data_IF_008581546142
#
_entry.id   IF_008581546142
#
_cell.length_a   1.000
_cell.length_b   1.000
_cell.length_c   1.000
_cell.angle_alpha   90.00
_cell.angle_beta   90.00
_cell.angle_gamma   90.00
#
_symmetry.space_group_name_H-M   'P 1'
#
loop_
_entity.id
_entity.type
_entity.pdbx_description
1 polymer ?
#
# COMPACT_ATOMS: atom_id res chain seq x y z
N UNK A 1 -9.07 12.55 -23.68
CA UNK A 1 -10.25 12.24 -22.90
C UNK A 1 -9.89 11.62 -21.68
N UNK A 2 -10.14 12.25 -20.02
CA UNK A 2 -9.48 11.65 -19.14
C UNK A 2 -10.79 10.13 -18.01
N UNK A 3 -10.62 9.02 -18.58
CA UNK A 3 -11.00 8.37 -18.01
C UNK A 3 -11.58 8.41 -16.80
N UNK A 4 -12.88 8.42 -16.63
CA UNK A 4 -13.13 8.44 -14.96
C UNK A 4 -12.89 7.38 -14.24
N UNK A 5 -12.01 7.70 -13.41
CA UNK A 5 -12.42 6.97 -12.52
C UNK A 5 -14.06 5.75 -12.15
N UNK A 6 -14.36 4.55 -12.08
CA UNK A 6 -15.17 4.39 -11.72
C UNK A 6 -14.80 3.50 -10.25
N UNK A 7 -15.56 3.94 -9.51
CA UNK A 7 -15.20 3.43 -7.95
C UNK A 7 -16.46 2.88 -7.58
N UNK A 8 -16.59 1.79 -7.35
CA UNK A 8 -17.81 0.61 -6.65
C UNK A 8 -17.83 -0.73 -5.75
N UNK A 9 -17.65 -0.03 -4.60
CA UNK A 9 -16.83 -1.41 -3.56
C UNK A 9 -18.07 -1.40 -2.77
N UNK A 10 -18.89 -2.59 -2.58
CA UNK A 10 -20.07 -3.07 -1.33
C UNK A 10 -19.19 -3.96 -0.63
N UNK A 11 -18.34 -4.50 -1.01
CA UNK A 11 -17.65 -5.80 -0.10
C UNK A 11 -16.23 -5.65 -0.10
N UNK A 12 -15.72 -6.87 0.55
CA UNK A 12 -13.99 -7.04 0.66
C UNK A 12 -13.71 -8.54 -0.09
N UNK A 13 -14.58 -8.99 -1.16
CA UNK A 13 -14.57 -9.93 -0.75
C UNK A 13 -14.91 -10.43 -2.58
N UNK A 14 -15.35 -9.56 -3.09
CA UNK A 14 -15.52 -9.46 -4.69
C UNK A 14 -14.55 -9.10 -5.20
N UNK A 15 -14.24 -9.51 -6.52
CA UNK A 15 -13.29 -9.81 -7.56
C UNK A 15 -13.22 -7.98 -8.30
N UNK A 16 -11.32 -8.06 -7.50
CA UNK A 16 -11.24 -6.87 -7.13
C UNK A 16 -10.65 -6.57 -8.93
N UNK A 17 -10.93 -5.26 -9.48
CA UNK A 17 -10.77 -4.94 -10.73
C UNK A 17 -9.38 -3.53 -10.56
N UNK A 18 -9.71 -3.33 -9.73
CA UNK A 18 -8.51 -1.74 -9.39
C UNK A 18 -8.34 -1.64 -7.61
N UNK A 19 -7.07 -1.50 -7.74
CA UNK A 19 -6.61 -0.88 -6.11
C UNK A 19 -5.42 0.42 -6.07
N UNK A 20 -5.52 0.96 -5.30
CA UNK A 20 -4.91 2.04 -4.91
C UNK A 20 -3.56 1.13 -3.81
N UNK A 21 -2.42 0.98 -4.20
CA UNK A 21 -1.39 0.01 -3.47
C UNK A 21 -0.13 1.11 -3.08
N UNK A 22 -0.02 1.07 -1.28
CA UNK A 22 0.91 2.38 -1.24
C UNK A 22 2.17 1.77 -1.50
N UNK A 23 2.98 2.49 -1.29
CA UNK A 23 4.66 2.27 -1.80
C UNK A 23 5.57 2.59 -0.66
N UNK A 24 6.86 1.97 -0.73
CA UNK A 24 7.90 1.52 0.19
C UNK A 24 8.83 2.95 0.63
N UNK A 25 9.03 3.40 -0.70
CA UNK A 25 10.02 4.87 -1.02
C UNK A 25 10.12 5.61 0.32
N UNK A 26 10.82 6.01 0.56
CA UNK A 26 11.64 7.01 1.08
C UNK A 26 10.46 7.11 2.42
N UNK A 27 10.08 5.67 2.95
CA UNK A 27 9.61 5.64 4.59
C UNK A 27 9.38 6.38 5.61
N UNK A 28 10.77 7.27 5.70
CA UNK A 28 11.27 7.66 6.72
C UNK A 28 11.35 7.17 8.12
N UNK A 29 11.75 7.76 9.24
CA UNK A 29 12.40 6.91 10.50
C UNK A 29 11.31 5.62 11.35
N UNK A 30 11.51 4.55 11.13
CA UNK A 30 10.38 3.68 11.83
C UNK A 30 10.49 4.23 13.22
N UNK A 31 9.30 4.36 13.92
CA UNK A 31 9.03 4.59 14.85
C UNK A 31 8.50 3.39 15.91
N UNK A 32 9.22 3.17 17.59
CA UNK A 32 8.30 1.97 18.06
C UNK A 32 6.93 2.54 18.54
N UNK A 33 6.31 3.12 17.74
CA UNK A 33 4.56 3.22 18.24
C UNK A 33 3.90 1.79 18.56
N UNK A 34 4.10 0.99 18.08
CA UNK A 34 3.57 -0.12 18.24
C UNK A 34 4.25 -1.36 18.40
N UNK A 35 3.77 -2.64 19.15
CA UNK A 35 4.44 -3.34 19.94
C UNK A 35 5.39 -3.93 19.28
N UNK A 36 5.00 -4.68 17.82
CA UNK A 36 5.55 -5.37 16.77
C UNK A 36 6.96 -4.72 16.25
N UNK A 37 6.91 -3.44 15.65
CA UNK A 37 7.66 -2.52 15.79
C UNK A 37 8.87 -2.39 16.93
N UNK A 38 8.39 -2.12 18.03
CA UNK A 38 9.11 -2.10 19.22
C UNK A 38 10.37 -3.50 19.34
N UNK A 39 9.72 -4.71 19.13
CA UNK A 39 10.28 -5.64 19.24
C UNK A 39 11.72 -6.03 17.71
N UNK A 40 10.72 -5.64 16.59
CA UNK A 40 11.43 -5.69 15.66
C UNK A 40 12.94 -4.47 15.67
N UNK A 41 12.84 -3.65 16.07
CA UNK A 41 13.30 -2.36 16.58
C UNK A 41 14.76 -3.13 17.19
N UNK A 42 14.39 -3.68 18.74
CA UNK A 42 14.94 -4.13 19.95
C UNK A 42 15.80 -5.32 19.09
N UNK A 43 15.12 -6.33 18.72
CA UNK A 43 16.18 -7.28 18.12
C UNK A 43 17.22 -7.03 16.73
N UNK A 44 16.67 -5.52 15.96
CA UNK A 44 17.71 -5.19 14.82
C UNK A 44 17.18 -5.88 13.51
N UNK A 45 15.98 -6.34 13.78
CA UNK A 45 15.44 -7.20 12.56
C UNK A 45 14.31 -6.50 11.72
N UNK A 46 14.28 -5.29 11.42
CA UNK A 46 13.48 -4.70 10.27
C UNK A 46 13.73 -4.89 9.06
N UNK A 47 13.01 -5.04 8.62
CA UNK A 47 13.23 -5.17 7.43
C UNK A 47 13.51 -3.58 6.58
N UNK A 48 14.74 -3.72 5.62
CA UNK A 48 15.78 -2.62 4.66
C UNK A 48 14.86 -2.28 3.87
N UNK A 49 15.39 -0.95 3.39
CA UNK A 49 14.02 -0.65 2.46
C UNK A 49 14.01 -1.23 1.23
N UNK A 50 15.43 -2.01 0.54
CA UNK A 50 15.14 -2.81 -0.82
C UNK A 50 14.55 -3.98 -0.38
N UNK A 51 14.42 -4.56 0.96
CA UNK A 51 13.79 -5.73 0.99
C UNK A 51 12.43 -5.04 0.97
N UNK A 52 11.53 -4.04 1.32
CA UNK A 52 10.49 -3.92 1.25
C UNK A 52 9.93 -3.60 0.12
N UNK A 53 11.14 -2.65 -0.76
CA UNK A 53 10.37 -2.48 -2.95
C UNK A 53 10.53 -3.97 -2.92
N UNK A 54 11.47 -4.60 -2.99
CA UNK A 54 11.26 -6.17 -3.68
C UNK A 54 9.78 -6.94 -3.27
N UNK A 55 9.41 -6.61 -1.73
CA UNK A 55 7.97 -7.07 -1.25
C UNK A 55 6.54 -6.38 -2.33
N UNK A 56 6.95 -4.99 -2.10
CA UNK A 56 5.90 -4.33 -2.28
C UNK A 56 5.83 -4.34 -4.07
N UNK A 57 7.25 -4.37 -4.88
CA UNK A 57 6.69 -4.97 -6.49
C UNK A 57 6.41 -6.47 -6.76
N UNK A 58 7.12 -7.44 -5.75
CA UNK A 58 6.45 -8.73 -5.68
C UNK A 58 4.97 -8.69 -6.06
N UNK A 59 4.54 -7.57 -4.67
CA UNK A 59 2.84 -7.72 -4.87
C UNK A 59 2.14 -7.25 -5.70
N UNK A 60 2.71 -6.02 -6.24
CA UNK A 60 2.15 -5.22 -7.53
C UNK A 60 2.07 -6.37 -8.73
N UNK A 61 3.36 -6.98 -9.10
CA UNK A 61 3.01 -7.98 -9.86
C UNK A 61 2.54 -9.29 -9.79
N UNK A 62 2.07 -9.50 -8.77
CA UNK A 62 1.14 -10.71 -8.64
C UNK A 62 -0.34 -10.47 -8.75
N UNK A 63 -0.69 -8.72 -8.16
CA UNK A 63 -1.81 -8.32 -8.80
C UNK A 63 -2.29 -7.86 -10.31
N UNK A 64 -1.37 -8.05 -10.73
CA UNK A 64 -1.12 -7.23 -12.33
C UNK A 64 -1.18 -8.74 -13.40
N UNK A 65 -0.82 -9.97 -12.49
CA UNK A 65 -0.83 -11.03 -13.57
C UNK A 65 -2.50 -11.49 -13.05
N UNK A 66 -2.79 -11.26 -12.15
CA UNK A 66 -4.79 -11.37 -12.39
C UNK A 66 -5.41 -10.56 -12.89
N UNK A 67 -4.93 -9.76 -13.60
CA UNK A 67 -5.69 -8.63 -14.57
C UNK A 67 -6.14 -7.17 -13.50
N UNK A 68 -5.72 -7.08 -12.31
CA UNK A 68 -6.13 -6.19 -11.61
C UNK A 68 -5.60 -4.59 -11.93
N UNK A 69 -6.02 -3.63 -12.31
CA UNK A 69 -5.38 -2.32 -12.41
C UNK A 69 -4.94 -1.69 -10.84
N UNK A 70 -3.39 -1.37 -10.94
CA UNK A 70 -2.94 -0.88 -9.87
C UNK A 70 -2.76 0.47 -9.91
N UNK A 71 -3.04 1.16 -9.00
CA UNK A 71 -2.80 2.71 -8.72
C UNK A 71 -1.75 3.15 -7.76
N UNK A 72 -0.61 4.05 -7.82
CA UNK A 72 0.47 4.14 -6.97
C UNK A 72 0.37 5.63 -6.36
N UNK A 73 0.76 5.82 -5.09
CA UNK A 73 0.43 7.40 -4.66
C UNK A 73 1.77 7.86 -5.60
N UNK A 74 1.77 9.00 -5.17
CA UNK A 74 3.10 9.93 -5.90
C UNK A 74 4.00 9.74 -4.37
N UNK A 75 4.95 9.79 -4.42
CA UNK A 75 6.47 9.79 -3.55
C UNK A 75 6.17 10.97 -2.23
N UNK A 76 6.72 11.15 -1.31
CA UNK A 76 6.22 12.35 -0.56
C UNK A 76 7.76 11.94 0.47
N UNK A 77 8.88 12.59 0.25
CA UNK A 77 10.31 11.87 0.85
C UNK A 77 9.98 12.04 2.32
N UNK A 78 10.13 10.83 3.24
CA UNK A 78 9.93 10.87 4.13
C UNK A 78 8.97 10.57 5.00
N UNK A 79 7.55 10.42 4.10
CA UNK A 79 6.66 9.98 5.39
C UNK A 79 6.11 8.52 4.62
N UNK A 80 6.08 7.47 5.95
CA UNK A 80 5.22 6.13 5.49
C UNK A 80 4.40 6.47 4.32
N UNK A 81 3.90 5.82 3.04
CA UNK A 81 3.12 5.83 2.35
C UNK A 81 2.36 4.55 2.28
N UNK A 82 2.86 3.31 2.88
CA UNK A 82 2.84 1.98 3.10
C UNK A 82 0.87 1.59 3.31
N UNK A 83 0.46 2.41 3.92
CA UNK A 83 -1.15 1.85 4.10
C UNK A 83 -1.85 2.79 3.90
N UNK A 84 -2.32 3.02 2.42
CA UNK A 84 -3.48 3.46 2.04
C UNK A 84 -4.09 3.27 2.56
N UNK A 85 -4.98 2.30 3.53
CA UNK A 85 -6.62 1.40 4.12
C UNK A 85 -6.45 2.86 5.43
N UNK A 86 -5.50 3.31 6.01
CA UNK A 86 -5.47 4.25 7.29
C UNK A 86 -6.04 5.38 6.78
N UNK A 87 -6.47 6.23 5.38
CA UNK A 87 -6.55 7.16 5.66
C UNK A 87 -7.53 7.45 4.48
N UNK A 88 -8.09 6.31 3.71
CA UNK A 88 -8.90 6.23 3.23
C UNK A 88 -9.83 5.01 2.24
N UNK A 89 -11.51 5.03 2.37
CA UNK A 89 -12.34 4.01 2.34
C UNK A 89 -13.28 4.39 1.36
N UNK A 90 -13.68 3.20 1.08
CA UNK A 90 -14.59 3.12 0.15
C UNK A 90 -15.99 2.52 0.28
N UNK A 91 -17.17 3.35 0.46
CA UNK A 91 -18.40 2.59 0.09
C UNK A 91 -18.99 2.90 -0.51
N UNK A 92 -19.66 1.75 -1.67
CA UNK A 92 -20.33 2.02 -2.75
C UNK A 92 -19.52 2.88 -3.96
N UNK A 93 -19.91 3.99 -3.89
CA UNK A 93 -19.28 5.28 -5.23
C UNK A 93 -18.65 6.28 -4.62
N UNK A 94 -18.42 5.73 -3.02
CA UNK A 94 -17.70 7.00 -2.50
C UNK A 94 -16.55 6.53 -2.10
N UNK A 95 -16.03 7.68 -2.18
CA UNK A 95 -14.33 7.38 -1.27
C UNK A 95 -14.18 8.22 -0.30
#
# INVERSE_FOLDING_TARGET
>A
MIDRLVIDVNDETAPLASVVLGIAENRGPVSGNNPKARHHIKMGTLPTDEDLEREFDGFRAALEAQGVQVYRPKDIVGLTQMYARDIAFVIGRKI
#
